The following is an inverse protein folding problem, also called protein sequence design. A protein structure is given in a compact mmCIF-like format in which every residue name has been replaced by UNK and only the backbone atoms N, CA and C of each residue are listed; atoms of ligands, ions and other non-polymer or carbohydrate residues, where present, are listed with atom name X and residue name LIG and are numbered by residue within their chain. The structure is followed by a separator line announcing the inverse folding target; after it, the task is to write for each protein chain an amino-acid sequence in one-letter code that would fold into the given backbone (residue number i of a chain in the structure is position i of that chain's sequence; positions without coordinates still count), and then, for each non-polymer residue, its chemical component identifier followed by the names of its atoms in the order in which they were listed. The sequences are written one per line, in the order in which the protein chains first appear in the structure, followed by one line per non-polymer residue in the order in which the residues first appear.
data_IF_982199174656
#
_entry.id   IF_982199174656
#
_cell.length_a   1.000
_cell.length_b   1.000
_cell.length_c   1.000
_cell.angle_alpha   90.00
_cell.angle_beta   90.00
_cell.angle_gamma   90.00
#
_symmetry.space_group_name_H-M   'P 1'
#
loop_
_entity.id
_entity.type
_entity.pdbx_description
1 polymer ?
#
# COMPACT_ATOMS: atom_id res chain seq x y z
N UNK A 1 12.28 -6.84 20.07
CA UNK A 1 11.59 -5.64 20.27
C UNK A 1 11.08 -5.36 18.63
N UNK A 2 9.59 -4.93 18.94
CA UNK A 2 8.71 -4.42 17.96
C UNK A 2 8.88 -3.11 17.43
N UNK A 3 9.23 -2.91 16.03
CA UNK A 3 8.78 -1.75 15.83
C UNK A 3 8.38 -1.64 14.60
N UNK A 4 7.07 -0.10 14.65
CA UNK A 4 6.71 0.16 13.50
C UNK A 4 6.77 1.23 12.96
N UNK A 5 6.48 1.12 11.53
CA UNK A 5 6.63 3.09 11.00
C UNK A 5 5.84 2.87 9.60
N UNK A 6 5.28 4.37 9.41
CA UNK A 6 4.69 4.57 8.11
C UNK A 6 5.27 4.39 6.33
N UNK A 7 5.26 4.14 5.43
CA UNK A 7 5.94 3.91 4.53
C UNK A 7 5.23 4.58 3.19
N UNK A 8 5.55 5.61 2.69
CA UNK A 8 5.12 6.40 1.80
C UNK A 8 5.76 5.55 0.37
N UNK A 9 4.58 5.11 -1.12
CA UNK A 9 5.43 5.30 -2.29
C UNK A 9 4.65 5.67 -3.09
N UNK A 10 5.73 5.36 -4.37
CA UNK A 10 4.67 5.90 -5.96
C UNK A 10 5.43 4.40 -6.32
N UNK A 11 4.14 3.53 -7.05
CA UNK A 11 4.38 2.18 -6.90
C UNK A 11 4.98 1.65 -8.74
N UNK A 12 4.81 2.99 -9.10
CA UNK A 12 4.92 2.82 -10.62
C UNK A 12 5.75 1.60 -11.24
N UNK A 13 7.29 2.37 -10.51
CA UNK A 13 8.72 0.96 -11.00
C UNK A 13 8.55 0.15 -9.97
N UNK A 14 7.74 -0.60 -9.57
CA UNK A 14 7.34 -1.77 -8.22
C UNK A 14 6.67 -2.88 -8.97
N UNK A 15 6.80 -4.26 -8.64
CA UNK A 15 5.89 -5.60 -8.70
C UNK A 15 4.66 -5.38 -8.01
N UNK A 16 4.46 -4.54 -7.01
CA UNK A 16 3.92 -4.26 -5.85
C UNK A 16 4.31 -4.07 -4.42
N UNK A 17 3.77 -4.00 -3.36
CA UNK A 17 4.44 -3.81 -2.23
C UNK A 17 5.10 -4.93 -1.73
N UNK A 18 4.41 -6.83 -2.03
CA UNK A 18 5.30 -7.88 -1.17
C UNK A 18 6.03 -8.25 -1.88
N UNK A 19 7.25 -9.12 -2.01
CA UNK A 19 8.37 -9.86 -2.40
C UNK A 19 7.10 -10.95 -3.23
N UNK A 20 7.26 -11.51 -4.65
CA UNK A 20 6.87 -12.31 -4.98
C UNK A 20 7.81 -13.03 -4.92
N UNK A 21 7.66 -14.43 -5.74
CA UNK A 21 8.16 -15.34 -5.74
C UNK A 21 7.47 -16.04 -7.60
N UNK A 22 8.49 -16.30 -8.70
CA UNK A 22 7.72 -17.03 -9.52
C UNK A 22 8.62 -18.54 -9.88
N UNK A 23 8.25 -19.86 -9.58
CA UNK A 23 8.71 -20.59 -10.22
C UNK A 23 9.72 -21.61 -8.90
N UNK A 24 9.66 -20.63 -7.36
CA UNK A 24 10.29 -20.90 -6.56
C UNK A 24 11.90 -19.89 -6.21
N UNK A 25 11.70 -19.24 -7.45
CA UNK A 25 12.65 -18.09 -7.30
C UNK A 25 11.64 -16.52 -6.90
N UNK A 26 12.51 -15.53 -6.10
CA UNK A 26 12.56 -13.79 -6.46
C UNK A 26 12.25 -13.28 -7.29
N UNK A 27 10.92 -12.45 -8.04
CA UNK A 27 11.00 -12.32 -9.58
C UNK A 27 12.22 -10.84 -9.29
N UNK A 28 12.69 -10.62 -10.30
CA UNK A 28 13.43 -9.49 -10.68
C UNK A 28 13.18 -8.25 -10.44
N UNK A 29 12.05 -7.81 -10.71
CA UNK A 29 11.37 -6.41 -10.61
C UNK A 29 10.91 -6.47 -8.97
N UNK A 30 11.88 -5.20 -8.58
CA UNK A 30 11.94 -4.87 -7.22
C UNK A 30 10.32 -5.06 -6.69
N UNK A 31 10.14 -5.16 -5.66
CA UNK A 31 9.38 -4.76 -4.58
C UNK A 31 9.62 -3.58 -3.53
N UNK A 32 8.49 -3.20 -2.76
CA UNK A 32 9.10 -1.83 -1.89
C UNK A 32 9.37 -2.12 -0.70
N UNK A 33 8.55 -3.64 -0.54
CA UNK A 33 8.81 -4.66 0.75
C UNK A 33 10.36 -4.94 0.51
N UNK A 34 10.74 -5.45 -0.35
CA UNK A 34 12.67 -5.86 -1.00
C UNK A 34 13.61 -4.65 -0.72
N UNK A 35 13.13 -3.59 -1.24
CA UNK A 35 13.77 -2.12 -0.88
C UNK A 35 13.61 -1.48 0.35
N UNK A 36 12.68 -1.98 1.44
CA UNK A 36 12.53 -1.57 2.64
C UNK A 36 13.46 -2.37 3.15
N UNK A 37 13.54 -3.80 3.17
CA UNK A 37 14.18 -4.71 4.10
C UNK A 37 15.77 -4.68 3.67
N UNK A 38 15.98 -4.52 2.33
CA UNK A 38 17.46 -4.55 2.42
C UNK A 38 18.03 -2.96 2.73
N UNK A 39 17.06 -1.76 3.01
CA UNK A 39 17.17 -0.52 3.66
C UNK A 39 17.55 -0.96 5.12
N UNK A 40 16.39 -1.47 5.95
CA UNK A 40 16.00 -2.07 7.42
C UNK A 40 17.49 -2.70 7.81
N UNK A 41 17.83 -3.84 6.97
CA UNK A 41 18.81 -4.77 7.31
C UNK A 41 20.66 -3.78 7.08
N UNK A 42 20.72 -2.96 6.29
CA UNK A 42 21.86 -2.37 6.28
C UNK A 42 22.31 -1.88 7.17
N UNK A 43 21.11 -0.59 7.90
CA UNK A 43 21.02 0.17 9.20
C UNK A 43 21.54 -0.58 10.16
N UNK A 44 21.19 -1.56 10.42
CA UNK A 44 20.71 -2.95 11.91
C UNK A 44 22.41 -3.85 11.34
N UNK A 45 22.69 -4.23 10.59
CA UNK A 45 23.50 -5.09 10.60
C UNK A 45 25.02 -4.55 10.06
N UNK A 46 24.53 -3.79 8.99
CA UNK A 46 25.88 -3.31 8.30
C UNK A 46 26.47 -3.78 7.03
N UNK A 47 25.67 -4.74 6.55
CA UNK A 47 25.65 -5.90 5.51
C UNK A 47 24.36 -6.50 5.24
N UNK A 48 24.12 -6.70 3.80
CA UNK A 48 22.95 -7.03 3.48
C UNK A 48 23.40 -8.39 2.78
N UNK A 49 24.58 -9.14 2.90
CA UNK A 49 24.61 -10.09 1.63
C UNK A 49 24.39 -11.20 2.46
N UNK A 50 24.55 -11.39 4.25
CA UNK A 50 23.95 -11.94 4.73
C UNK A 50 22.25 -12.34 5.02
N UNK A 51 21.86 -13.42 3.94
CA UNK A 51 20.83 -13.76 3.81
C UNK A 51 19.93 -14.05 5.41
N UNK A 52 20.90 -14.47 6.44
CA UNK A 52 20.43 -14.91 7.37
C UNK A 52 20.67 -13.58 8.44
N UNK A 53 21.18 -12.69 8.11
CA UNK A 53 20.89 -11.17 8.83
C UNK A 53 19.99 -10.10 8.21
N UNK A 54 19.19 -10.64 7.43
CA UNK A 54 17.63 -9.84 6.42
C UNK A 54 16.41 -9.68 7.70
N UNK A 55 16.35 -8.49 8.05
CA UNK A 55 14.81 -7.64 8.87
C UNK A 55 14.02 -8.10 7.81
N UNK A 56 12.85 -9.19 8.23
CA UNK A 56 11.89 -9.21 7.58
C UNK A 56 10.67 -8.27 8.24
N UNK A 57 10.06 -7.78 7.28
CA UNK A 57 8.71 -6.73 7.52
C UNK A 57 7.55 -7.42 7.32
N UNK A 58 6.15 -7.12 7.58
CA UNK A 58 4.86 -7.23 7.47
C UNK A 58 4.11 -5.80 7.30
N UNK A 59 3.39 -6.38 6.21
CA UNK A 59 2.52 -4.76 5.98
C UNK A 59 1.29 -4.88 5.93
N UNK A 60 0.74 -4.26 6.97
CA UNK A 60 -0.88 -4.14 6.76
C UNK A 60 -2.00 -4.16 5.95
N UNK A 61 -1.48 -4.08 4.25
CA UNK A 61 -2.33 -4.97 3.50
C UNK A 61 -0.73 -5.01 2.27
N UNK A 62 -1.40 -5.93 1.64
CA UNK A 62 -0.72 -5.88 0.27
C UNK A 62 -1.79 -4.89 -0.92
N UNK A 63 -0.52 -4.25 -1.90
CA UNK A 63 -0.57 -3.25 -3.13
C UNK A 63 -0.17 -3.88 -4.45
N UNK A 64 -1.05 -4.34 -6.02
CA UNK A 64 -0.42 -4.60 -6.72
C UNK A 64 0.33 -3.91 -7.33
N UNK A 65 0.91 -4.07 -8.58
CA UNK A 65 1.80 -3.38 -9.57
C UNK A 65 1.28 -1.93 -10.11
N UNK A 66 2.14 -1.10 -9.51
CA UNK A 66 1.99 0.02 -9.97
C UNK A 66 1.14 1.15 -8.65
N UNK A 67 0.27 0.81 -7.93
CA UNK A 67 -0.20 1.48 -6.52
C UNK A 67 0.59 1.76 -5.83
N UNK A 68 -0.07 3.42 -5.60
CA UNK A 68 0.88 4.09 -4.98
C UNK A 68 0.30 3.75 -3.20
N UNK A 69 1.03 4.04 -2.67
CA UNK A 69 0.47 4.44 -0.95
C UNK A 69 0.95 5.50 -0.17
N UNK A 70 0.11 6.63 0.38
CA UNK A 70 0.16 7.32 1.63
C UNK A 70 0.73 7.28 2.88
N UNK A 71 0.72 5.94 3.51
CA UNK A 71 1.06 5.79 4.59
C UNK A 71 0.79 4.54 5.03
N UNK A 72 1.13 3.39 4.39
CA UNK A 72 0.80 1.51 4.89
C UNK A 72 1.75 1.76 6.14
N UNK A 73 0.85 1.00 7.35
CA UNK A 73 1.56 0.94 8.03
C UNK A 73 2.44 -0.53 8.05
N UNK A 74 3.52 -0.81 8.42
CA UNK A 74 4.58 -1.80 8.38
C UNK A 74 5.49 -2.22 9.47
N UNK A 75 5.31 -2.97 10.46
CA UNK A 75 6.36 -3.69 11.43
C UNK A 75 7.19 -4.53 11.30
N UNK A 76 8.31 -4.69 12.17
CA UNK A 76 9.56 -5.86 12.04
C UNK A 76 9.79 -5.87 13.20
N UNK A 77 10.77 -6.71 13.85
CA UNK A 77 11.17 -7.39 14.82
C UNK A 77 12.94 -6.95 14.68
N UNK A 78 13.72 -6.38 16.00
CA UNK A 78 15.00 -6.21 15.91
C UNK A 78 15.63 -6.31 17.41
N UNK A 79 16.10 -7.26 17.70
CA UNK A 79 17.44 -7.77 19.15
C UNK A 79 18.21 -5.82 19.44
N UNK A 80 18.28 -4.75 18.13
CA UNK A 80 18.54 -4.09 18.92
C UNK A 80 18.06 -2.89 19.10
N UNK A 81 17.98 -2.07 19.76
CA UNK A 81 17.47 -0.93 20.36
C UNK A 81 17.74 0.09 19.02
N UNK A 82 16.44 0.94 18.58
CA UNK A 82 16.91 1.94 17.74
C UNK A 82 16.30 2.98 18.05
N UNK A 83 17.01 4.36 17.85
CA UNK A 83 17.34 5.40 18.23
C UNK A 83 16.07 6.43 16.77
N UNK A 84 14.64 6.39 17.15
CA UNK A 84 13.57 6.80 16.15
C UNK A 84 14.32 8.07 14.98
N UNK A 85 14.63 9.22 15.71
CA UNK A 85 14.68 10.31 15.03
C UNK A 85 15.81 10.18 14.10
N UNK A 86 17.04 9.46 14.36
CA UNK A 86 18.26 8.90 13.33
C UNK A 86 17.96 7.60 12.32
N UNK A 87 17.21 6.95 12.74
CA UNK A 87 16.85 5.68 12.21
C UNK A 87 16.16 6.11 10.84
N UNK A 88 15.09 7.32 11.20
CA UNK A 88 14.18 7.59 10.23
C UNK A 88 14.84 8.42 9.33
N UNK A 89 16.14 9.42 9.79
CA UNK A 89 16.84 10.37 8.96
C UNK A 89 17.05 9.30 7.91
N UNK A 90 18.36 8.36 8.42
CA UNK A 90 18.86 7.69 7.67
C UNK A 90 18.29 6.47 6.91
N UNK A 91 17.29 5.98 7.13
CA UNK A 91 16.49 5.19 6.36
C UNK A 91 15.87 5.89 5.16
N UNK A 92 15.39 6.75 5.20
CA UNK A 92 15.28 7.82 3.72
C UNK A 92 15.98 8.61 3.20
N UNK A 93 17.74 8.57 3.46
CA UNK A 93 18.27 8.94 2.95
C UNK A 93 19.19 7.45 1.66
N UNK A 94 18.97 6.38 2.64
CA UNK A 94 19.49 5.09 1.58
C UNK A 94 17.95 4.54 0.76
N UNK A 95 16.83 5.14 1.05
CA UNK A 95 15.43 4.46 0.12
C UNK A 95 15.68 4.95 -1.68
N UNK A 96 14.98 4.15 -2.06
CA UNK A 96 14.63 4.82 -3.50
C UNK A 96 13.72 6.12 -2.94
N UNK A 97 14.35 7.15 -4.03
CA UNK A 97 13.49 8.52 -3.75
C UNK A 97 11.81 8.81 -3.97
N UNK A 98 10.96 7.10 -4.69
CA UNK A 98 10.11 6.96 -4.79
C UNK A 98 9.75 6.01 -3.34
N UNK A 99 10.27 6.13 -2.29
CA UNK A 99 10.11 5.31 -1.03
C UNK A 99 10.39 6.53 0.00
N UNK A 100 9.58 6.46 0.85
CA UNK A 100 10.10 7.39 2.01
C UNK A 100 9.05 6.65 3.39
N UNK A 101 9.86 6.98 4.89
CA UNK A 101 9.09 6.32 5.85
C UNK A 101 8.94 7.95 7.36
N UNK A 102 8.14 7.24 8.07
CA UNK A 102 7.69 8.15 8.81
C UNK A 102 7.27 7.66 10.03
N UNK A 103 6.82 8.28 11.20
CA UNK A 103 5.66 7.76 12.21
C UNK A 103 6.59 6.30 13.33
N UNK A 104 7.78 7.03 12.89
CA UNK A 104 8.35 5.41 13.67
C UNK A 104 8.59 5.33 15.40
N UNK A 105 8.01 4.21 15.48
CA UNK A 105 7.63 3.84 16.95
C UNK A 105 8.06 2.55 17.13
N UNK A 106 8.64 2.32 18.83
CA UNK A 106 8.63 0.98 19.22
C UNK A 106 6.75 0.64 20.01
N UNK A 107 6.70 -0.44 19.34
CA UNK A 107 5.38 -1.28 19.45
C UNK A 107 5.02 -2.29 20.70
N UNK A 108 4.05 -2.76 20.92
CA UNK A 108 4.08 -4.39 22.13
C UNK A 108 4.19 -5.24 20.71
N UNK A 109 4.77 -6.03 21.49
CA UNK A 109 5.03 -7.60 20.97
C UNK A 109 4.05 -8.11 20.24
N UNK A 110 2.53 -7.93 20.77
CA UNK A 110 1.62 -8.74 19.99
C UNK A 110 0.98 -7.76 18.74
N UNK A 111 1.33 -6.48 18.73
CA UNK A 111 1.06 -5.69 17.59
C UNK A 111 1.34 -6.39 16.04
N UNK A 112 0.26 -6.58 15.23
CA UNK A 112 0.46 -7.17 13.72
C UNK A 112 0.34 -6.04 12.70
N UNK A 113 1.02 -5.59 12.44
CA UNK A 113 0.06 -4.57 11.10
C UNK A 113 -1.09 -4.93 10.45
N UNK A 114 -0.59 -6.26 10.02
CA UNK A 114 -2.13 -6.74 8.79
C UNK A 114 -3.19 -7.17 10.00
N UNK A 115 -3.11 -7.43 10.95
CA UNK A 115 -3.92 -8.34 12.03
C UNK A 115 -4.61 -7.43 12.84
N UNK A 116 -3.92 -6.03 12.87
CA UNK A 116 -4.34 -5.18 14.15
C UNK A 116 -5.32 -3.81 13.34
N UNK A 117 -4.84 -3.88 11.75
CA UNK A 117 -5.61 -2.97 10.85
C UNK A 117 -6.80 -2.98 10.80
N UNK A 118 -7.65 -1.80 11.49
CA UNK A 118 -9.23 -1.94 11.52
C UNK A 118 -9.87 -1.40 10.46
N UNK A 119 -9.09 -0.53 9.65
CA UNK A 119 -9.09 0.00 8.27
C UNK A 119 -8.38 0.29 7.36
N UNK A 120 -8.41 0.39 5.99
CA UNK A 120 -8.15 0.75 5.04
C UNK A 120 -8.47 1.44 4.17
N UNK A 121 -7.86 2.94 3.48
CA UNK A 121 -8.77 3.75 2.77
C UNK A 121 -8.20 4.11 1.02
N UNK A 122 -8.70 3.79 0.53
CA UNK A 122 -8.14 3.72 -0.86
C UNK A 122 -8.59 4.97 -1.39
N UNK A 123 -7.85 5.47 -2.62
CA UNK A 123 -8.49 6.88 -3.42
C UNK A 123 -8.35 6.36 -4.53
N UNK A 124 -9.35 6.35 -6.07
CA UNK A 124 -8.77 6.45 -7.39
C UNK A 124 -8.94 7.55 -7.64
N UNK A 125 -8.06 8.17 -8.58
CA UNK A 125 -7.86 9.53 -9.22
C UNK A 125 -8.24 8.94 -10.44
N UNK A 126 -8.65 9.82 -11.53
CA UNK A 126 -9.17 9.73 -12.52
C UNK A 126 -9.33 11.16 -13.70
N UNK A 127 -9.19 11.54 -14.44
CA UNK A 127 -9.61 12.66 -15.15
C UNK A 127 -10.54 12.71 -15.90
N UNK A 128 -11.71 13.15 -16.12
CA UNK A 128 -13.00 13.29 -17.01
C UNK A 128 -13.12 14.67 -17.92
N UNK A 129 -12.45 14.77 -19.19
CA UNK A 129 -12.48 15.66 -20.16
C UNK A 129 -11.81 14.88 -21.24
N UNK A 130 -12.62 15.96 -22.49
CA UNK A 130 -12.08 14.99 -24.30
C UNK A 130 -10.46 15.36 -24.30
N UNK A 131 -10.30 16.18 -24.15
CA UNK A 131 -8.69 16.44 -24.41
C UNK A 131 -7.71 16.30 -23.31
N UNK A 132 -6.20 15.50 -23.57
CA UNK A 132 -5.17 15.54 -22.60
C UNK A 132 -4.48 16.42 -22.52
N UNK A 133 -4.13 16.60 -21.28
CA UNK A 133 -3.14 17.89 -20.75
C UNK A 133 -1.58 17.16 -20.30
N UNK A 134 -0.77 17.81 -20.63
CA UNK A 134 0.51 17.79 -20.14
C UNK A 134 0.97 17.72 -18.20
N UNK A 135 0.65 18.19 -18.17
CA UNK A 135 0.04 18.00 -16.21
C UNK A 135 -0.48 16.98 -16.10
N UNK A 136 -1.41 16.15 -16.61
CA UNK A 136 -2.28 14.83 -16.13
C UNK A 136 -1.56 13.75 -15.28
N UNK A 137 0.22 13.97 -15.46
CA UNK A 137 0.91 12.40 -15.40
C UNK A 137 0.18 11.44 -15.98
N UNK A 138 0.18 10.73 -14.95
CA UNK A 138 -0.09 8.94 -14.97
C UNK A 138 -1.63 8.81 -14.92
N UNK A 139 -2.71 9.82 -14.40
CA UNK A 139 -3.86 10.01 -13.84
C UNK A 139 -4.02 9.00 -15.37
N UNK A 140 -5.38 8.07 -15.03
CA UNK A 140 -6.21 7.82 -16.34
C UNK A 140 -7.04 8.60 -16.95
N UNK A 141 -7.40 8.85 -18.08
CA UNK A 141 -8.51 9.66 -18.58
C UNK A 141 -9.59 8.84 -19.23
N UNK A 142 -10.67 9.27 -18.72
CA UNK A 142 -12.21 9.21 -19.42
C UNK A 142 -12.49 10.08 -20.28
N UNK A 143 -12.99 10.18 -21.68
CA UNK A 143 -13.37 11.19 -22.60
C UNK A 143 -14.66 11.15 -22.58
N UNK A 144 -15.86 10.27 -21.71
CA UNK A 144 -17.11 10.68 -21.84
C UNK A 144 -17.59 11.08 -21.09
N UNK A 145 -18.59 12.05 -20.68
CA UNK A 145 -19.69 12.22 -19.94
C UNK A 145 -19.61 11.27 -19.20
N UNK A 146 -19.75 11.83 -17.36
CA UNK A 146 -19.84 10.91 -16.53
C UNK A 146 -20.95 11.63 -15.73
N UNK A 147 -21.90 10.73 -15.16
CA UNK A 147 -22.82 11.05 -14.22
C UNK A 147 -22.44 10.89 -12.79
N UNK A 148 -21.88 11.92 -12.28
CA UNK A 148 -21.77 10.89 -10.56
C UNK A 148 -23.02 10.96 -9.74
N UNK A 149 -24.19 11.44 -10.00
CA UNK A 149 -25.00 10.90 -9.25
C UNK A 149 -25.24 9.44 -9.48
N UNK A 150 -25.08 8.94 -10.75
CA UNK A 150 -25.81 7.40 -11.24
C UNK A 150 -24.54 6.69 -10.34
N UNK A 151 -23.22 7.15 -10.42
CA UNK A 151 -21.82 6.86 -9.70
C UNK A 151 -22.25 6.40 -8.08
N UNK A 152 -22.52 7.57 -7.88
CA UNK A 152 -22.78 7.54 -6.35
C UNK A 152 -23.50 6.77 -6.03
N UNK A 153 -24.58 6.14 -6.48
CA UNK A 153 -25.84 5.38 -6.04
C UNK A 153 -25.15 4.18 -6.61
N UNK A 154 -24.30 3.83 -7.85
CA UNK A 154 -23.90 2.46 -7.65
C UNK A 154 -22.63 2.55 -6.06
N UNK A 155 -21.93 3.04 -6.06
CA UNK A 155 -21.27 3.63 -4.56
C UNK A 155 -22.18 2.63 -3.58
N UNK A 156 -23.20 3.00 -3.87
CA UNK A 156 -24.02 2.80 -2.31
C UNK A 156 -24.81 1.70 -2.18
N UNK A 157 -24.58 0.95 -3.53
CA UNK A 157 -24.92 -0.39 -3.52
C UNK A 157 -23.87 -1.38 -2.92
N UNK A 158 -22.46 -1.15 -3.06
CA UNK A 158 -21.36 -1.61 -2.25
C UNK A 158 -21.16 -1.32 -0.75
N UNK A 159 -21.99 -0.26 -0.15
CA UNK A 159 -21.65 -0.22 1.89
C UNK A 159 -22.45 -1.33 2.56
N UNK A 160 -21.82 -1.29 3.05
CA UNK A 160 -22.32 -2.19 4.56
C UNK A 160 -21.75 -4.01 4.05
N UNK A 161 -22.08 -4.53 4.59
CA UNK A 161 -21.23 -6.12 4.32
C UNK A 161 -21.98 -7.09 3.22
N UNK A 162 -20.96 -7.07 2.61
CA UNK A 162 -21.34 -8.20 1.57
C UNK A 162 -20.19 -8.68 1.01
N UNK A 163 -21.19 -10.14 0.19
CA UNK A 163 -19.73 -11.14 -0.38
C UNK A 163 -18.92 -10.72 -1.70
N UNK A 164 -17.63 -9.84 -1.64
CA UNK A 164 -16.96 -9.60 -2.87
C UNK A 164 -16.46 -10.64 -3.63
N UNK A 165 -16.62 -11.67 -3.95
CA UNK A 165 -16.59 -12.99 -4.37
C UNK A 165 -16.22 -12.58 -6.12
N UNK A 166 -17.16 -12.31 -6.57
CA UNK A 166 -16.88 -11.53 -7.95
C UNK A 166 -16.38 -10.12 -8.06
N UNK A 167 -15.26 -9.47 -7.09
CA UNK A 167 -14.38 -8.51 -7.37
C UNK A 167 -13.07 -9.36 -7.28
N UNK A 168 -12.95 -10.50 -6.69
CA UNK A 168 -11.65 -11.00 -6.30
C UNK A 168 -10.78 -11.69 -7.65
N UNK A 169 -9.40 -11.51 -7.54
CA UNK A 169 -8.98 -12.17 -8.43
C UNK A 169 -8.76 -13.82 -8.51
N UNK A 170 -8.33 -14.46 -9.12
CA UNK A 170 -8.57 -15.64 -9.50
C UNK A 170 -6.84 -16.14 -9.07
N UNK A 171 -6.86 -17.19 -8.06
CA UNK A 171 -5.57 -17.35 -7.02
C UNK A 171 -5.72 -17.17 -6.04
N UNK A 172 -6.85 -16.09 -5.29
CA UNK A 172 -6.44 -15.33 -3.74
C UNK A 172 -6.60 -16.73 -2.48
N UNK A 173 -5.96 -17.20 -2.25
CA UNK A 173 -6.31 -17.87 -0.88
C UNK A 173 -7.00 -17.53 0.25
N UNK A 174 -7.95 -16.37 0.11
CA UNK A 174 -8.16 -16.08 1.33
C UNK A 174 -9.54 -16.31 1.61
N UNK A 175 -9.80 -17.10 2.82
CA UNK A 175 -10.73 -17.89 3.18
C UNK A 175 -12.42 -17.30 3.23
N UNK A 176 -12.41 -15.51 3.96
CA UNK A 176 -13.82 -14.73 4.05
C UNK A 176 -13.41 -13.75 2.21
N UNK A 177 -14.29 -14.26 2.01
CA UNK A 177 -14.73 -12.89 0.57
C UNK A 177 -15.40 -11.65 1.56
N UNK A 178 -16.22 -12.08 2.50
CA UNK A 178 -17.07 -11.02 3.12
C UNK A 178 -16.09 -10.04 3.29
N UNK A 179 -16.72 -8.63 3.12
CA UNK A 179 -15.81 -7.34 3.45
C UNK A 179 -16.98 -6.43 3.78
N UNK A 180 -16.58 -5.42 4.57
CA UNK A 180 -17.33 -4.70 4.86
C UNK A 180 -17.44 -3.01 4.67
N UNK A 181 -17.52 -2.50 3.62
CA UNK A 181 -17.53 -1.29 3.01
C UNK A 181 -18.68 -0.20 4.14
N UNK A 182 -17.39 0.89 5.09
CA UNK A 182 -18.09 1.62 5.63
C UNK A 182 -18.42 2.95 4.99
N UNK A 183 -17.88 3.06 3.91
CA UNK A 183 -17.78 4.79 3.14
C UNK A 183 -17.45 4.26 1.75
N UNK A 184 -17.99 4.82 0.71
CA UNK A 184 -17.78 4.75 -0.76
C UNK A 184 -18.57 5.97 -1.05
N UNK A 185 -17.74 6.38 -1.55
CA UNK A 185 -17.92 8.30 -2.39
C UNK A 185 -17.35 8.49 -3.60
N UNK A 186 -17.82 9.20 -4.50
CA UNK A 186 -17.66 10.06 -5.65
C UNK A 186 -17.92 11.33 -5.62
N UNK A 187 -16.48 11.88 -6.14
CA UNK A 187 -17.38 13.74 -6.18
C UNK A 187 -15.85 14.35 -7.20
N UNK A 188 -16.43 15.30 -7.95
CA UNK A 188 -15.70 15.56 -8.52
C UNK A 188 -14.75 17.58 -8.01
N UNK A 189 -13.80 17.78 -8.85
CA UNK A 189 -12.23 18.65 -8.31
C UNK A 189 -12.40 18.65 -9.76
N UNK A 190 -12.26 20.37 -10.24
CA UNK A 190 -12.09 20.04 -11.53
C UNK A 190 -12.57 19.66 -12.74
N UNK A 191 -12.06 18.58 -13.25
CA UNK A 191 -11.69 17.83 -14.11
C UNK A 191 -11.31 16.30 -13.37
N UNK A 192 -10.92 16.54 -12.01
CA UNK A 192 -10.47 15.38 -11.25
C UNK A 192 -11.97 14.64 -11.19
N UNK A 193 -12.08 13.21 -11.09
CA UNK A 193 -13.18 12.44 -10.31
C UNK A 193 -12.22 11.71 -10.13
N UNK A 194 -12.80 12.11 -8.27
CA UNK A 194 -12.23 11.00 -6.94
C UNK A 194 -13.36 10.13 -6.63
N UNK A 195 -12.99 9.17 -6.37
CA UNK A 195 -13.97 7.82 -5.72
C UNK A 195 -13.08 7.74 -4.50
N UNK A 196 -13.42 7.68 -3.26
CA UNK A 196 -13.01 6.87 -2.07
C UNK A 196 -13.59 5.77 -1.30
N UNK A 197 -12.92 5.13 -0.93
CA UNK A 197 -13.38 3.75 -0.64
C UNK A 197 -13.02 3.15 1.01
N UNK A 198 -13.23 3.22 1.68
CA UNK A 198 -13.16 2.92 3.56
C UNK A 198 -13.91 1.49 3.90
N UNK A 199 -13.27 0.35 3.82
CA UNK A 199 -13.52 -0.66 4.27
C UNK A 199 -12.69 -1.23 5.68
N UNK A 200 -13.13 -2.70 6.45
CA UNK A 200 -12.21 -2.89 7.18
C UNK A 200 -11.16 -3.49 6.60
N UNK A 201 -11.27 -4.66 5.25
CA UNK A 201 -10.55 -5.38 4.67
C UNK A 201 -11.55 -5.30 3.18
N UNK A 202 -10.50 -5.59 1.78
CA UNK A 202 -10.29 -5.91 0.49
C UNK A 202 -10.14 -7.17 0.22
N UNK A 203 -10.25 -8.13 -1.07
CA UNK A 203 -9.75 -9.16 -1.36
C UNK A 203 -8.25 -9.00 -2.29
#
# INVERSE_FOLDING_TARGET
MRYSLQVQYIGKNYAGSQIQFENGMEIQTPTIQGELEKAISTLIFGDTENKDRQVKTIFSGRTDKGVNSKGQVVHFDSDKSIVASKFVYQLNEILPKDISVSNFEKVDDNFHAQKSAKRRFYRFVFINRKCKNAFDGDLMRVKYPINLEKMQKALDFIKGEHDFSSFKSSGTLNPSKICFIEKATCQRDGDKVIIDIVGNRFL
#
